data_IF_220875931581
#
_entry.id   IF_220875931581
#
_cell.length_a   1.000
_cell.length_b   1.000
_cell.length_c   1.000
_cell.angle_alpha   90.00
_cell.angle_beta   90.00
_cell.angle_gamma   90.00
#
_symmetry.space_group_name_H-M   'P 1'
#
loop_
_entity.id
_entity.type
_entity.pdbx_description
1 polymer ?
#
# COMPACT_ATOMS: atom_id res chain seq x y z
N UNK A 1 -9.00 20.05 10.52
CA UNK A 1 -10.27 18.32 9.70
C UNK A 1 -8.96 17.14 9.36
N UNK A 2 -8.77 16.37 10.55
CA UNK A 2 -8.66 14.81 10.74
C UNK A 2 -8.71 14.45 9.49
N UNK A 3 -10.24 14.00 8.90
CA UNK A 3 -11.18 13.12 8.58
C UNK A 3 -10.79 13.68 6.76
N UNK A 4 -10.79 15.14 6.83
CA UNK A 4 -9.96 15.41 5.08
C UNK A 4 -8.91 15.15 4.70
N UNK A 5 -7.70 14.91 6.16
CA UNK A 5 -6.08 14.74 5.65
C UNK A 5 -6.23 13.54 5.32
N UNK A 6 -7.29 12.12 5.93
CA UNK A 6 -7.09 10.96 5.99
C UNK A 6 -7.74 10.46 4.74
N UNK A 7 -8.86 11.34 3.89
CA UNK A 7 -9.66 11.20 3.23
C UNK A 7 -8.39 11.00 1.96
N UNK A 8 -7.52 12.12 1.73
CA UNK A 8 -6.54 12.75 0.71
C UNK A 8 -5.51 11.76 0.50
N UNK A 9 -5.27 10.66 1.39
CA UNK A 9 -4.31 9.79 1.14
C UNK A 9 -5.09 8.34 0.56
N UNK A 10 -6.54 8.40 0.48
CA UNK A 10 -6.93 6.94 -0.06
C UNK A 10 -7.18 7.50 -1.77
N UNK A 11 -7.32 6.07 -2.37
CA UNK A 11 -7.60 6.34 -3.50
C UNK A 11 -8.88 6.17 -3.94
N UNK A 12 -9.39 6.96 -4.98
CA UNK A 12 -11.11 7.51 -5.16
C UNK A 12 -11.80 6.11 -5.16
N UNK A 13 -10.95 5.47 -5.54
CA UNK A 13 -11.74 3.95 -5.36
C UNK A 13 -11.70 3.35 -4.32
N UNK A 14 -11.24 3.77 -3.47
CA UNK A 14 -10.94 3.01 -2.23
C UNK A 14 -12.43 2.51 -1.84
N UNK A 15 -13.10 1.30 -1.33
CA UNK A 15 -13.65 0.75 -0.77
C UNK A 15 -13.16 0.15 1.09
N UNK A 16 -14.57 0.84 2.22
CA UNK A 16 -14.04 0.25 3.46
C UNK A 16 -14.84 -1.09 3.69
N UNK A 17 -14.12 -1.72 5.15
CA UNK A 17 -14.61 -2.80 5.73
C UNK A 17 -14.98 -2.41 7.03
N UNK A 18 -15.97 -3.03 7.48
CA UNK A 18 -16.96 -2.68 8.92
C UNK A 18 -16.52 -3.43 9.57
N UNK A 19 -15.80 -3.59 10.84
CA UNK A 19 -15.50 -4.65 12.47
C UNK A 19 -16.63 -4.15 13.45
N UNK A 20 -17.62 -5.09 13.58
CA UNK A 20 -18.48 -4.77 14.68
C UNK A 20 -18.20 -5.73 15.86
N UNK A 21 -18.27 -4.90 16.69
CA UNK A 21 -17.68 -6.00 17.84
C UNK A 21 -19.23 -5.87 19.09
N UNK A 22 -20.03 -6.92 19.29
CA UNK A 22 -21.44 -6.62 19.78
C UNK A 22 -21.14 -7.77 21.20
N UNK A 23 -20.58 -7.72 21.96
CA UNK A 23 -20.47 -8.37 23.45
C UNK A 23 -22.11 -7.99 23.99
N UNK A 24 -22.86 -8.94 23.96
CA UNK A 24 -24.04 -9.61 24.78
C UNK A 24 -24.35 -10.32 25.34
N UNK A 25 -25.48 -10.03 26.09
CA UNK A 25 -25.98 -10.72 27.47
C UNK A 25 -26.80 -12.29 26.86
N UNK A 26 -27.35 -12.49 26.30
CA UNK A 26 -28.17 -13.28 25.00
C UNK A 26 -27.33 -14.42 24.54
N UNK A 27 -26.17 -14.46 24.24
CA UNK A 27 -25.16 -15.10 23.53
C UNK A 27 -24.84 -16.11 24.28
N UNK A 28 -24.33 -17.62 24.23
CA UNK A 28 -23.64 -18.14 25.21
C UNK A 28 -22.68 -18.61 24.37
N UNK A 29 -22.37 -18.77 23.41
CA UNK A 29 -21.14 -18.72 22.13
C UNK A 29 -20.63 -17.44 21.33
N UNK A 30 -19.60 -17.39 21.28
CA UNK A 30 -19.63 -16.64 20.16
C UNK A 30 -18.99 -16.96 18.81
N UNK A 31 -19.89 -16.13 17.98
CA UNK A 31 -20.04 -16.72 16.99
C UNK A 31 -19.47 -14.95 15.65
N UNK A 32 -19.43 -15.46 14.41
CA UNK A 32 -18.43 -14.72 13.38
C UNK A 32 -19.51 -14.92 12.18
N UNK A 33 -20.05 -13.55 11.84
CA UNK A 33 -20.42 -13.09 10.38
C UNK A 33 -19.88 -12.48 9.66
N UNK A 34 -19.44 -12.80 8.21
CA UNK A 34 -18.78 -12.09 7.75
C UNK A 34 -19.72 -11.97 6.46
N UNK A 35 -20.35 -10.39 6.20
CA UNK A 35 -21.04 -9.91 4.85
C UNK A 35 -19.99 -9.56 3.86
N UNK A 36 -20.38 -9.91 2.77
CA UNK A 36 -20.03 -9.31 0.96
C UNK A 36 -20.77 -8.67 0.66
N UNK A 37 -21.27 -7.35 0.35
CA UNK A 37 -21.63 -6.74 -0.58
C UNK A 37 -21.98 -6.77 -1.64
N UNK A 38 -23.18 -7.14 -2.34
CA UNK A 38 -22.83 -7.04 -3.77
C UNK A 38 -22.25 -6.18 -4.45
N UNK A 39 -22.79 -5.20 -4.25
CA UNK A 39 -22.55 -3.06 -4.37
C UNK A 39 -21.68 -2.47 -3.21
N UNK A 40 -20.59 -1.73 -2.95
CA UNK A 40 -20.92 -1.16 -2.04
C UNK A 40 -21.27 -0.07 -2.24
N UNK A 41 -21.88 0.05 -0.76
CA UNK A 41 -22.80 1.44 -0.68
C UNK A 41 -22.40 2.02 0.60
N UNK A 42 -22.83 3.27 0.72
CA UNK A 42 -22.40 4.01 2.18
C UNK A 42 -23.12 4.45 2.72
N UNK A 43 -22.88 3.23 3.81
CA UNK A 43 -23.86 2.93 5.14
C UNK A 43 -23.41 4.58 6.02
N UNK A 44 -24.13 5.37 6.34
CA UNK A 44 -24.10 6.14 7.56
C UNK A 44 -23.51 5.73 8.70
N UNK A 45 -22.74 6.39 9.52
CA UNK A 45 -22.66 6.03 10.56
C UNK A 45 -21.60 5.26 10.86
N UNK A 46 -21.22 4.01 10.02
CA UNK A 46 -20.07 2.85 10.10
C UNK A 46 -18.89 3.21 9.91
N UNK A 47 -18.52 4.17 8.78
CA UNK A 47 -17.45 4.48 8.66
C UNK A 47 -16.84 5.72 8.96
N UNK A 48 -15.58 6.00 9.96
CA UNK A 48 -15.48 7.69 9.83
C UNK A 48 -15.40 8.54 8.89
N UNK A 49 -14.95 7.94 8.02
CA UNK A 49 -14.70 8.70 6.65
C UNK A 49 -16.08 8.03 5.63
N UNK A 50 -16.15 9.03 5.12
CA UNK A 50 -17.30 8.97 3.56
C UNK A 50 -16.45 8.10 2.39
N UNK A 51 -16.34 6.81 2.75
CA UNK A 51 -16.30 5.73 1.80
C UNK A 51 -17.20 4.73 1.95
N UNK A 52 -17.59 4.10 0.66
CA UNK A 52 -18.17 2.75 0.37
C UNK A 52 -18.34 1.87 1.31
N UNK A 53 -19.11 1.11 2.16
CA UNK A 53 -18.81 -0.65 2.39
C UNK A 53 -18.77 -1.25 1.61
N UNK A 54 -17.97 -2.53 1.69
CA UNK A 54 -18.02 -3.40 0.49
C UNK A 54 -18.28 -4.73 1.78
N UNK A 55 -17.41 -4.44 2.77
CA UNK A 55 -17.69 -5.89 3.57
C UNK A 55 -17.85 -5.27 4.83
N UNK A 56 -18.83 -6.68 5.83
CA UNK A 56 -19.32 -5.98 7.29
C UNK A 56 -18.85 -7.61 8.18
N UNK A 57 -18.07 -7.58 8.93
CA UNK A 57 -17.87 -8.25 9.71
C UNK A 57 -18.39 -8.05 11.47
N UNK A 58 -19.74 -8.90 11.82
CA UNK A 58 -20.10 -8.69 13.24
C UNK A 58 -19.74 -9.98 14.23
N UNK A 59 -18.82 -9.69 15.03
CA UNK A 59 -18.41 -10.64 16.08
C UNK A 59 -19.37 -10.42 17.21
N UNK A 60 -19.92 -11.39 17.57
CA UNK A 60 -20.90 -11.39 18.76
C UNK A 60 -20.63 -12.67 19.68
N UNK A 61 -20.91 -12.27 20.64
CA UNK A 61 -20.23 -13.36 21.98
C UNK A 61 -21.00 -12.83 22.92
N UNK A 62 -20.61 -13.49 24.28
CA UNK A 62 -21.17 -12.95 25.60
C UNK A 62 -20.05 -11.97 26.01
N UNK A 63 -20.83 -11.59 27.02
CA UNK A 63 -19.92 -10.18 27.37
C UNK A 63 -18.90 -10.17 28.43
N UNK A 64 -18.78 -11.68 28.57
CA UNK A 64 -17.42 -12.05 29.73
C UNK A 64 -15.96 -12.64 28.64
N UNK A 65 -16.19 -12.22 27.27
CA UNK A 65 -15.34 -12.68 26.40
C UNK A 65 -14.74 -10.94 25.45
N UNK A 66 -15.76 -9.92 25.83
CA UNK A 66 -15.57 -9.00 25.20
C UNK A 66 -14.09 -8.59 24.71
N UNK A 67 -13.13 -8.39 25.21
CA UNK A 67 -11.41 -8.09 25.07
C UNK A 67 -10.98 -9.57 24.11
N UNK A 68 -11.19 -10.67 24.58
CA UNK A 68 -10.98 -11.51 23.16
C UNK A 68 -11.65 -11.34 21.90
N UNK A 69 -12.78 -10.86 21.69
CA UNK A 69 -13.88 -10.64 20.61
C UNK A 69 -13.17 -9.53 20.04
N UNK A 70 -12.86 -8.42 21.13
CA UNK A 70 -11.77 -7.54 20.30
C UNK A 70 -10.45 -7.70 19.54
N UNK A 71 -9.44 -8.46 20.50
CA UNK A 71 -8.66 -9.08 19.69
C UNK A 71 -8.71 -9.93 18.95
N UNK A 72 -9.66 -10.82 18.56
CA UNK A 72 -10.53 -11.42 17.41
C UNK A 72 -10.76 -10.40 16.03
N UNK A 73 -11.71 -8.80 16.15
CA UNK A 73 -11.46 -8.03 15.55
C UNK A 73 -10.36 -7.51 14.50
N UNK A 74 -9.28 -6.75 15.84
CA UNK A 74 -8.30 -6.63 15.27
C UNK A 74 -7.11 -7.39 14.64
N UNK A 75 -7.33 -8.84 14.88
CA UNK A 75 -6.94 -9.65 13.80
C UNK A 75 -7.27 -9.84 12.51
N UNK A 76 -9.00 -9.77 12.20
CA UNK A 76 -9.75 -10.15 11.46
C UNK A 76 -9.18 -8.53 10.46
N UNK A 77 -8.76 -7.48 11.26
CA UNK A 77 -8.76 -6.08 10.41
C UNK A 77 -7.76 -6.13 9.41
N UNK A 78 -6.61 -6.73 10.31
CA UNK A 78 -5.01 -7.31 9.88
C UNK A 78 -5.34 -8.24 8.68
N UNK A 79 -5.67 -9.14 8.26
CA UNK A 79 -6.07 -10.21 7.88
C UNK A 79 -6.79 -9.55 6.09
N UNK A 80 -7.84 -8.76 6.29
CA UNK A 80 -8.72 -8.24 5.47
C UNK A 80 -7.53 -6.75 4.74
N UNK A 81 -6.28 -6.86 5.32
CA UNK A 81 -5.49 -5.22 4.67
C UNK A 81 -4.66 -6.29 4.15
N UNK A 82 -4.29 -7.39 4.25
CA UNK A 82 -3.28 -7.99 3.52
C UNK A 82 -3.97 -8.23 1.96
N UNK A 83 -3.01 -7.71 1.06
CA UNK A 83 -3.85 -8.19 -0.62
C UNK A 83 -3.73 -9.00 -1.29
N UNK A 84 -3.57 -10.42 -0.68
CA UNK A 84 -3.64 -11.81 -1.44
C UNK A 84 -5.12 -12.07 -0.44
N UNK A 85 -4.92 -11.94 0.42
CA UNK A 85 -6.13 -12.21 1.77
C UNK A 85 -7.28 -11.35 1.20
N UNK A 86 -7.54 -9.93 1.15
CA UNK A 86 -8.27 -8.91 0.41
C UNK A 86 -9.17 -9.61 -1.42
N UNK A 87 -7.93 -10.41 -1.74
CA UNK A 87 -8.48 -10.74 -3.17
C UNK A 87 -9.56 -12.33 -3.13
N UNK A 88 -8.94 -12.89 -2.49
CA UNK A 88 -9.91 -13.83 -1.71
C UNK A 88 -10.86 -13.71 -0.99
N UNK A 89 -11.53 -12.60 0.03
CA UNK A 89 -12.36 -12.32 0.25
C UNK A 89 -13.83 -11.53 -0.78
N UNK A 90 -12.76 -11.40 -1.89
CA UNK A 90 -13.89 -10.28 -3.01
C UNK A 90 -14.55 -11.61 -3.81
N UNK A 91 -13.34 -12.81 -4.19
CA UNK A 91 -13.47 -14.10 -5.37
C UNK A 91 -14.48 -14.68 -4.61
N UNK A 92 -14.09 -15.17 -2.90
CA UNK A 92 -14.79 -16.68 -1.81
C UNK A 92 -16.32 -16.23 -2.52
N UNK A 93 -16.69 -17.69 -2.46
CA UNK A 93 -18.60 -17.86 -3.05
C UNK A 93 -19.37 -18.70 -1.65
N UNK A 94 -17.90 -19.50 -0.71
CA UNK A 94 -18.64 -20.48 0.43
C UNK A 94 -17.52 -19.97 1.52
N UNK A 95 -18.65 -20.07 2.69
CA UNK A 95 -17.47 -20.06 4.14
C UNK A 95 -15.81 -20.44 4.06
N UNK A 96 -15.94 -21.59 3.21
CA UNK A 96 -14.51 -22.16 2.93
C UNK A 96 -13.63 -21.60 2.45
N UNK A 97 -13.84 -21.10 1.33
CA UNK A 97 -13.20 -19.95 1.14
C UNK A 97 -12.76 -18.87 1.97
N UNK A 98 -13.36 -18.92 2.86
CA UNK A 98 -12.89 -17.18 3.92
C UNK A 98 -12.12 -18.53 5.08
N UNK A 99 -12.35 -19.44 5.20
CA UNK A 99 -11.69 -20.26 6.13
C UNK A 99 -10.15 -20.72 5.54
N UNK A 100 -10.20 -20.54 3.76
CA UNK A 100 -8.78 -21.21 3.58
C UNK A 100 -8.04 -19.46 3.37
N UNK A 101 -8.98 -18.64 3.07
CA UNK A 101 -8.09 -17.25 3.78
C UNK A 101 -7.69 -17.15 4.85
N UNK A 102 -7.92 -17.02 5.60
CA UNK A 102 -7.41 -17.33 7.03
C UNK A 102 -6.29 -18.19 7.25
N UNK A 103 -6.39 -19.64 6.99
CA UNK A 103 -5.09 -20.62 7.36
C UNK A 103 -3.93 -19.81 6.00
N UNK A 104 -4.22 -19.49 5.30
CA UNK A 104 -3.31 -19.07 4.06
C UNK A 104 -2.47 -17.49 4.76
N UNK A 105 -3.30 -16.89 5.47
CA UNK A 105 -2.46 -15.80 6.18
C UNK A 105 -1.88 -16.19 6.85
N UNK A 106 -2.03 -17.03 7.91
CA UNK A 106 -1.52 -18.13 9.43
C UNK A 106 -0.27 -18.57 8.62
N UNK A 107 -0.18 -19.23 7.14
CA UNK A 107 0.69 -20.18 7.08
C UNK A 107 2.04 -19.16 6.73
N UNK A 108 1.81 -17.54 6.11
CA UNK A 108 2.34 -16.62 5.69
C UNK A 108 3.28 -15.60 6.89
N UNK A 109 2.31 -16.01 8.28
CA UNK A 109 2.39 -15.06 9.10
C UNK A 109 3.55 -15.37 10.06
N UNK A 110 4.31 -14.49 10.27
CA UNK A 110 5.96 -14.97 11.46
C UNK A 110 5.37 -14.44 12.77
N UNK A 111 5.73 -15.75 13.23
CA UNK A 111 5.03 -15.82 14.83
C UNK A 111 5.94 -15.32 16.12
N UNK A 112 6.21 -14.10 16.47
CA UNK A 112 7.12 -13.67 18.08
C UNK A 112 6.76 -14.28 19.17
N UNK A 113 8.02 -15.64 19.48
CA UNK A 113 7.60 -15.85 20.95
C UNK A 113 7.64 -14.71 22.18
N UNK A 114 6.62 -14.85 22.80
CA UNK A 114 6.26 -13.84 24.21
C UNK A 114 7.53 -13.63 25.12
N UNK A 115 7.97 -15.06 25.66
CA UNK A 115 8.38 -15.02 26.54
C UNK A 115 10.82 -15.09 26.13
N UNK A 116 10.75 -14.75 24.69
CA UNK A 116 11.96 -14.81 24.08
C UNK A 116 12.80 -13.18 23.57
N UNK A 117 11.23 -12.50 23.52
CA UNK A 117 10.95 -10.78 22.91
C UNK A 117 11.77 -10.51 23.69
N UNK A 118 12.76 -9.62 23.51
CA UNK A 118 13.54 -8.33 24.34
C UNK A 118 12.77 -6.83 23.10
N UNK A 119 12.60 -5.81 23.48
CA UNK A 119 11.75 -5.28 22.66
C UNK A 119 13.10 -4.08 22.50
N UNK A 120 13.91 -4.34 22.95
CA UNK A 120 15.02 -3.12 22.52
C UNK A 120 15.70 -3.81 21.75
N UNK A 121 15.73 -4.95 21.21
CA UNK A 121 16.54 -5.23 20.18
C UNK A 121 15.84 -5.28 18.61
N UNK A 122 17.04 -5.26 17.78
CA UNK A 122 16.35 -4.84 16.31
C UNK A 122 16.22 -6.25 15.37
N UNK A 123 15.00 -6.55 15.25
CA UNK A 123 15.35 -7.70 14.31
C UNK A 123 15.73 -7.03 12.79
N UNK A 124 16.47 -8.03 12.17
CA UNK A 124 17.27 -8.09 11.17
C UNK A 124 15.73 -8.80 10.10
N UNK A 125 15.55 -8.34 8.57
CA UNK A 125 14.55 -8.61 8.06
C UNK A 125 15.10 -10.17 7.76
N UNK A 126 14.01 -11.09 7.42
CA UNK A 126 14.45 -12.55 7.05
C UNK A 126 14.90 -12.84 5.95
N UNK A 127 15.99 -13.20 5.70
CA UNK A 127 17.26 -13.47 4.72
C UNK A 127 16.04 -14.36 3.31
N UNK A 128 15.01 -14.74 3.76
CA UNK A 128 14.10 -15.40 2.74
C UNK A 128 12.72 -14.42 2.87
N UNK A 129 12.87 -13.64 2.22
CA UNK A 129 11.56 -13.12 2.37
C UNK A 129 10.72 -13.62 0.84
N UNK A 130 9.62 -14.09 0.99
CA UNK A 130 8.53 -14.90 -0.13
C UNK A 130 7.64 -13.12 -0.52
N UNK A 131 8.44 -13.24 -1.96
CA UNK A 131 7.75 -11.97 -2.63
C UNK A 131 6.08 -12.70 -3.00
N UNK A 132 5.40 -11.38 -3.25
CA UNK A 132 4.16 -11.18 -3.65
C UNK A 132 3.86 -12.34 -4.55
N UNK A 133 4.14 -12.45 -5.89
CA UNK A 133 4.42 -13.50 -6.55
C UNK A 133 4.75 -15.20 -6.38
N UNK A 134 5.80 -15.07 -5.41
CA UNK A 134 5.88 -16.32 -5.32
C UNK A 134 4.37 -17.16 -3.81
N UNK A 135 4.07 -15.93 -3.37
CA UNK A 135 3.10 -16.23 -2.37
C UNK A 135 2.09 -16.52 -3.11
N UNK A 136 1.55 -15.98 -4.43
CA UNK A 136 0.30 -15.90 -5.12
C UNK A 136 0.57 -17.94 -6.32
N UNK A 137 1.84 -17.64 -6.63
CA UNK A 137 2.26 -19.20 -7.09
C UNK A 137 2.04 -20.86 -6.06
N UNK A 138 2.13 -20.11 -4.88
CA UNK A 138 1.22 -21.54 -4.01
C UNK A 138 0.07 -21.40 -3.90
N UNK A 139 -0.47 -20.55 -4.45
CA UNK A 139 -2.72 -21.00 -4.68
C UNK A 139 -2.69 -22.33 -5.14
N UNK A 140 -2.84 -23.29 -5.20
CA UNK A 140 -3.06 -24.26 -6.39
C UNK A 140 -3.93 -23.82 -7.01
N UNK A 141 -3.87 -24.48 -8.38
CA UNK A 141 -3.98 -23.93 -9.93
C UNK A 141 -5.53 -24.45 -10.19
N UNK A 142 -6.10 -25.61 -8.92
CA UNK A 142 -7.86 -26.06 -9.25
C UNK A 142 -8.55 -25.00 -8.77
N UNK A 143 -8.03 -24.00 -7.67
CA UNK A 143 -9.14 -23.46 -6.55
C UNK A 143 -8.88 -21.57 -7.46
N UNK A 144 -7.61 -21.75 -8.78
CA UNK A 144 -7.56 -20.24 -9.72
C UNK A 144 -8.53 -20.64 -10.54
N UNK A 145 -8.96 -21.80 -11.02
CA UNK A 145 -10.00 -21.97 -12.40
C UNK A 145 -11.20 -21.59 -12.10
N UNK A 146 -11.71 -20.45 -11.09
CA UNK A 146 -12.38 -20.07 -10.69
C UNK A 146 -12.26 -18.40 -10.41
N UNK A 147 -11.31 -17.84 -10.82
CA UNK A 147 -11.27 -16.33 -11.27
C UNK A 147 -11.68 -15.99 -12.20
N UNK A 148 -12.77 -15.96 -12.52
CA UNK A 148 -13.34 -15.11 -13.28
C UNK A 148 -12.83 -13.21 -13.00
N UNK A 149 -12.09 -13.23 -13.98
CA UNK A 149 -11.20 -11.37 -14.56
C UNK A 149 -12.46 -10.86 -14.10
N UNK A 150 -13.06 -10.55 -12.91
CA UNK A 150 -13.19 -9.51 -12.21
C UNK A 150 -12.52 -8.50 -12.26
N UNK A 151 -12.53 -7.63 -13.01
CA UNK A 151 -11.78 -6.62 -13.24
C UNK A 151 -10.72 -5.42 -12.63
N UNK A 152 -10.45 -6.56 -10.97
CA UNK A 152 -9.61 -5.82 -10.21
C UNK A 152 -8.04 -6.31 -11.26
N UNK A 153 -7.91 -5.24 -11.40
CA UNK A 153 -6.74 -4.55 -12.26
C UNK A 153 -6.21 -4.67 -10.85
N UNK A 154 -4.71 -5.29 -10.61
CA UNK A 154 -4.07 -5.65 -9.67
C UNK A 154 -3.51 -3.95 -9.77
N UNK A 155 -2.76 -3.35 -8.50
CA UNK A 155 -2.39 -1.92 -8.61
C UNK A 155 -1.31 -1.55 -8.95
N UNK A 156 -1.33 -2.01 -10.54
CA UNK A 156 -0.48 -1.62 -11.33
C UNK A 156 -1.08 -0.11 -11.95
N UNK A 157 0.18 1.05 -11.69
CA UNK A 157 -0.14 2.15 -12.36
C UNK A 157 -0.48 2.30 -13.34
N UNK A 158 -1.80 3.09 -13.53
CA UNK A 158 -2.61 2.88 -14.28
C UNK A 158 -1.72 3.68 -16.03
N UNK A 159 -0.14 3.76 -15.99
CA UNK A 159 0.64 4.09 -16.79
C UNK A 159 1.82 2.90 -16.77
N UNK A 160 1.31 1.47 -16.68
CA UNK A 160 1.54 0.37 -16.78
C UNK A 160 0.87 -0.35 -17.59
N UNK A 161 0.29 0.14 -18.61
CA UNK A 161 -0.77 -0.74 -19.33
C UNK A 161 0.51 -1.01 -20.71
N UNK A 162 0.42 -2.24 -20.98
CA UNK A 162 1.36 -3.40 -21.82
C UNK A 162 1.34 -2.52 -23.54
N UNK A 163 1.46 -1.53 -23.74
CA UNK A 163 1.88 -1.00 -25.02
C UNK A 163 2.60 -0.97 -25.81
N UNK A 164 2.15 -1.74 -27.14
CA UNK A 164 2.98 -2.67 -27.81
C UNK A 164 3.49 -1.40 -29.06
N UNK A 165 3.80 -0.15 -28.46
CA UNK A 165 4.54 0.93 -29.02
C UNK A 165 5.48 1.16 -27.96
N UNK A 166 6.81 1.76 -28.28
CA UNK A 166 7.73 1.70 -27.49
C UNK A 166 7.70 3.36 -27.50
N UNK A 167 8.81 3.51 -25.99
CA UNK A 167 8.09 4.86 -25.36
C UNK A 167 6.76 5.32 -25.01
N UNK A 168 5.95 4.46 -25.40
CA UNK A 168 4.50 5.34 -24.89
C UNK A 168 4.22 5.28 -23.24
N UNK A 169 5.17 4.51 -22.31
CA UNK A 169 4.88 4.84 -21.23
C UNK A 169 5.92 6.31 -20.67
N UNK A 170 6.72 6.57 -21.15
CA UNK A 170 7.65 7.88 -21.24
C UNK A 170 6.89 9.31 -21.83
N UNK A 171 5.91 8.78 -22.35
CA UNK A 171 4.70 10.17 -23.22
C UNK A 171 3.68 9.93 -22.40
N UNK A 172 3.34 8.88 -21.68
CA UNK A 172 2.20 9.28 -20.90
C UNK A 172 2.86 10.17 -19.65
N UNK A 173 3.76 9.78 -18.85
CA UNK A 173 4.33 10.51 -17.96
C UNK A 173 5.00 11.46 -18.27
N UNK A 174 5.41 11.72 -19.21
CA UNK A 174 5.85 13.57 -19.51
C UNK A 174 4.20 14.04 -19.66
N UNK A 175 3.60 13.71 -20.19
CA UNK A 175 2.17 14.19 -20.14
C UNK A 175 1.59 14.18 -18.89
N UNK A 176 1.22 13.80 -18.08
CA UNK A 176 1.00 14.12 -16.66
C UNK A 176 2.18 14.74 -15.73
N UNK A 177 3.34 14.90 -15.84
CA UNK A 177 4.45 15.73 -15.41
C UNK A 177 3.99 17.21 -16.14
N UNK A 178 4.25 17.29 -17.39
CA UNK A 178 3.90 18.43 -17.61
C UNK A 178 3.03 19.64 -17.23
N UNK A 179 1.68 19.21 -16.64
CA UNK A 179 1.33 20.64 -15.65
C UNK A 179 1.79 21.15 -14.77
N UNK A 180 2.34 20.19 -13.79
CA UNK A 180 3.58 20.21 -12.86
C UNK A 180 4.70 21.00 -12.93
N UNK A 181 5.24 21.06 -14.18
CA UNK A 181 6.53 21.44 -14.70
C UNK A 181 6.70 23.15 -14.15
N UNK A 182 5.28 23.68 -14.65
CA UNK A 182 4.94 25.16 -14.30
C UNK A 182 5.42 25.63 -12.96
N UNK A 183 5.07 24.52 -11.89
CA UNK A 183 4.97 25.84 -10.59
C UNK A 183 6.69 25.26 -10.31
N UNK A 184 7.05 24.07 -11.09
CA UNK A 184 8.88 24.09 -10.51
C UNK A 184 9.57 25.09 -10.95
N UNK A 185 9.21 25.68 -11.92
CA UNK A 185 9.92 27.14 -12.17
C UNK A 185 9.43 28.22 -11.59
N UNK A 186 8.19 28.66 -11.07
CA UNK A 186 8.13 29.46 -9.46
C UNK A 186 8.81 28.71 -8.02
N UNK A 187 8.80 27.62 -7.80
CA UNK A 187 9.48 27.71 -6.50
C UNK A 187 10.65 27.27 -6.75
N UNK A 188 11.23 27.14 -7.77
CA UNK A 188 12.89 27.19 -8.27
C UNK A 188 13.45 28.61 -8.12
N UNK A 189 12.34 29.47 -8.25
CA UNK A 189 13.14 31.19 -7.68
C UNK A 189 12.92 31.37 -6.45
N UNK A 190 12.98 30.12 -5.69
CA UNK A 190 13.76 30.64 -4.05
C UNK A 190 14.86 31.03 -3.98
N UNK A 191 15.45 31.80 -3.12
CA UNK A 191 16.45 32.75 -2.83
C UNK A 191 17.86 31.50 -2.79
N UNK A 192 17.34 30.52 -2.01
CA UNK A 192 18.02 29.13 -1.71
C UNK A 192 18.32 28.51 -2.80
N UNK A 193 17.46 28.29 -3.84
CA UNK A 193 17.97 27.12 -5.02
C UNK A 193 19.02 28.27 -6.05
N UNK A 194 18.94 29.83 -6.09
CA UNK A 194 19.35 30.66 -6.31
C UNK A 194 20.89 30.24 -6.04
N UNK A 195 20.85 30.75 -4.87
CA UNK A 195 22.63 30.81 -3.53
C UNK A 195 22.90 29.11 -4.59
N UNK A 196 22.29 27.88 -4.34
CA UNK A 196 23.31 26.80 -4.94
C UNK A 196 23.86 26.51 -6.12
N UNK A 197 23.04 27.55 -7.44
CA UNK A 197 23.59 27.21 -8.57
C UNK A 197 24.04 28.33 -8.93
N UNK A 198 24.41 29.75 -7.87
CA UNK A 198 25.74 30.59 -8.26
C UNK A 198 26.78 29.94 -7.39
N UNK A 199 26.66 28.98 -6.33
CA UNK A 199 27.55 28.16 -5.90
C UNK A 199 28.53 27.14 -6.70
N UNK A 200 27.61 26.69 -7.11
CA UNK A 200 28.06 25.21 -8.23
C UNK A 200 28.69 25.68 -9.41
N UNK A 201 27.71 26.92 -9.79
CA UNK A 201 28.64 27.86 -11.14
C UNK A 201 30.17 27.87 -10.76
N UNK A 202 30.45 28.67 -9.40
CA UNK A 202 31.42 29.19 -9.17
C UNK A 202 32.48 28.22 -9.54
N UNK A 203 31.97 27.40 -7.97
CA UNK A 203 32.66 26.31 -8.27
C UNK A 203 33.52 25.09 -9.49
N UNK A 204 32.77 24.59 -10.45
CA UNK A 204 33.08 24.78 -11.83
C UNK A 204 33.67 25.50 -12.45
N UNK A 205 33.18 26.56 -12.53
CA UNK A 205 34.34 28.28 -13.34
C UNK A 205 36.17 27.89 -12.29
N UNK A 206 35.67 28.03 -11.00
CA UNK A 206 37.17 27.93 -10.77
C UNK A 206 37.79 26.33 -11.06
N UNK A 207 37.23 25.30 -10.91
CA UNK A 207 37.58 23.89 -11.64
C UNK A 207 38.12 24.64 -12.91
N UNK A 208 37.93 24.81 -13.98
CA UNK A 208 38.30 25.26 -15.37
C UNK A 208 38.88 25.84 -15.40
N UNK A 209 39.26 27.23 -14.70
CA UNK A 209 40.10 28.30 -14.74
C UNK A 209 41.47 27.75 -14.09
N UNK A 210 41.74 26.71 -13.48
CA UNK A 210 42.87 26.24 -12.45
C UNK A 210 43.54 25.37 -13.17
N UNK A 211 42.63 24.45 -14.35
CA UNK A 211 42.99 23.84 -15.13
C UNK A 211 43.51 24.43 -16.58
N UNK A 212 42.53 25.62 -16.91
CA UNK A 212 43.18 25.88 -17.89
C UNK A 212 44.11 26.94 -17.95
N UNK A 213 44.59 27.50 -16.48
CA UNK A 213 45.98 27.92 -16.35
C UNK A 213 46.93 27.08 -16.39
N UNK A 214 47.12 26.07 -15.22
CA UNK A 214 47.93 24.82 -15.86
C UNK A 214 48.07 24.70 -17.25
N UNK A 215 47.22 24.30 -18.25
CA UNK A 215 47.82 23.89 -19.15
C UNK A 215 48.40 25.00 -20.24
N UNK A 216 48.01 26.51 -20.00
CA UNK A 216 48.26 26.97 -20.84
C UNK A 216 50.29 27.84 -19.97
N UNK A 217 50.51 27.22 -18.52
CA UNK A 217 51.57 27.43 -18.39
C UNK A 217 52.74 25.99 -19.10
N UNK A 218 51.92 24.99 -19.27
CA UNK A 218 52.34 23.68 -19.56
C UNK A 218 52.43 24.16 -21.10
N UNK A 219 52.12 24.77 -21.67
CA UNK A 219 52.07 24.47 -23.34
C UNK A 219 52.34 25.95 -23.78
N UNK A 220 53.28 27.22 -23.09
CA UNK A 220 53.78 28.07 -23.17
C UNK A 220 53.11 29.21 -23.82
N UNK A 221 51.66 29.16 -23.69
CA UNK A 221 50.85 30.20 -24.23
C UNK A 221 50.67 29.82 -25.91
N UNK A 222 50.73 28.73 -26.12
CA UNK A 222 50.56 28.47 -27.75
C UNK A 222 49.43 28.00 -28.40
N UNK A 223 48.93 27.75 -27.38
CA UNK A 223 46.59 27.85 -27.26
C UNK A 223 46.23 29.04 -26.73
#
# INVERSE_FOLDING_TARGET
DYNIKLQRKLSRKTEGASILICPVDFVRESSIVFLRLENAIELLGMLEIKLYSRFIVLLMGPEENEKQLLQVGRTMATILTDDICREFAYTSKDSQGILDMMDRFMQDTYVLPPSEWDPTIRIEPPSQYMSKEQRQAQVPAEKVGQFEEIDLTPHTDPNLIESKRPFYGLFVDIKNKLPFYASDFTDCASLQCIAATLYLYLVCLCSVVAFGGMLGTATNNYM
#
